data_IF_549375558572
#
_entry.id   IF_549375558572
#
_cell.length_a   1.000
_cell.length_b   1.000
_cell.length_c   1.000
_cell.angle_alpha   90.00
_cell.angle_beta   90.00
_cell.angle_gamma   90.00
#
_symmetry.space_group_name_H-M   'P 1'
#
loop_
_entity.id
_entity.type
_entity.pdbx_description
1 polymer ?
#
# COMPACT_ATOMS: atom_id res chain seq x y z
N UNK A 1 0.37 12.83 13.61
CA UNK A 1 0.36 13.60 12.30
C UNK A 1 -0.17 12.89 11.61
N UNK A 2 -1.00 11.86 12.02
CA UNK A 2 -1.78 10.19 11.59
C UNK A 2 -2.76 10.79 10.69
N UNK A 3 -3.02 11.05 9.50
CA UNK A 3 -4.26 10.57 9.03
C UNK A 3 -4.05 9.17 8.35
N UNK A 4 -4.77 8.37 8.64
CA UNK A 4 -5.83 8.04 9.73
C UNK A 4 -5.50 7.15 10.58
N UNK A 5 -5.49 7.20 11.96
CA UNK A 5 -5.38 6.31 13.53
C UNK A 5 -6.86 7.35 13.89
N UNK A 6 -8.34 6.76 13.29
CA UNK A 6 -9.28 7.27 14.31
C UNK A 6 -10.35 6.06 13.78
N UNK A 7 -10.37 4.86 13.50
CA UNK A 7 -11.41 3.69 13.36
C UNK A 7 -10.92 2.77 14.29
N UNK A 8 -10.60 3.11 15.53
CA UNK A 8 -10.98 1.72 16.52
C UNK A 8 -12.58 1.79 17.15
N UNK A 9 -13.80 1.93 16.09
CA UNK A 9 -14.71 1.46 16.75
C UNK A 9 -15.75 0.79 15.65
N UNK A 10 -15.38 -0.12 15.05
CA UNK A 10 -16.50 -1.12 14.45
C UNK A 10 -16.08 -2.87 14.27
N UNK A 11 -16.39 -3.61 15.42
CA UNK A 11 -16.37 -4.84 16.05
C UNK A 11 -17.61 -5.12 14.58
N UNK A 12 -17.87 -4.69 13.06
CA UNK A 12 -18.42 -5.71 12.33
C UNK A 12 -17.08 -5.65 11.42
N UNK A 13 -16.92 -7.02 11.17
CA UNK A 13 -16.41 -7.48 9.93
C UNK A 13 -17.07 -6.96 8.81
N UNK A 14 -16.43 -6.55 7.96
CA UNK A 14 -17.09 -5.65 6.79
C UNK A 14 -17.50 -6.49 5.66
N UNK A 15 -18.65 -7.27 5.03
CA UNK A 15 -19.15 -8.34 4.67
C UNK A 15 -18.32 -8.52 3.15
N UNK A 16 -17.20 -9.38 3.53
CA UNK A 16 -15.94 -9.61 2.18
C UNK A 16 -17.58 -10.71 1.27
N UNK A 17 -18.28 -9.91 0.42
CA UNK A 17 -19.28 -10.77 -0.15
C UNK A 17 -18.11 -11.57 -1.34
N UNK A 18 -18.67 -13.04 -1.06
CA UNK A 18 -17.78 -13.49 -1.83
C UNK A 18 -18.58 -14.17 -3.02
N UNK A 19 -17.50 -12.86 -4.50
CA UNK A 19 -17.74 -13.39 -5.68
C UNK A 19 -16.84 -12.33 -6.42
N UNK A 20 -15.41 -11.75 -6.01
CA UNK A 20 -15.09 -11.07 -7.26
C UNK A 20 -13.37 -11.61 -6.79
N UNK A 21 -12.97 -12.61 -8.27
CA UNK A 21 -11.78 -12.86 -8.33
C UNK A 21 -10.82 -12.09 -7.49
N UNK A 22 -10.55 -12.88 -6.70
CA UNK A 22 -8.70 -12.33 -5.77
C UNK A 22 -7.77 -12.44 -6.67
N UNK A 23 -7.32 -11.05 -6.84
CA UNK A 23 -6.49 -10.52 -7.76
C UNK A 23 -4.91 -10.44 -6.64
N UNK A 24 -3.78 -11.25 -6.10
CA UNK A 24 -2.81 -11.47 -5.73
C UNK A 24 -1.78 -11.11 -6.52
N UNK A 25 -1.07 -10.20 -6.24
CA UNK A 25 0.11 -10.01 -6.32
C UNK A 25 1.27 -10.75 -5.46
N UNK A 26 2.47 -11.75 -5.83
CA UNK A 26 3.36 -12.25 -4.84
C UNK A 26 4.55 -11.08 -5.92
N UNK A 27 5.49 -10.42 -4.33
CA UNK A 27 6.60 -9.57 -4.69
C UNK A 27 8.19 -10.34 -4.00
N UNK A 28 9.01 -10.20 -4.83
CA UNK A 28 10.37 -10.50 -4.40
C UNK A 28 10.99 -9.76 -3.40
N UNK A 29 11.67 -9.55 -2.43
CA UNK A 29 12.21 -8.88 -1.75
C UNK A 29 13.34 -8.14 -2.11
N UNK A 30 12.87 -6.80 -2.09
CA UNK A 30 13.64 -5.56 -3.37
C UNK A 30 12.94 -5.03 -4.29
N UNK A 31 11.59 -5.80 -4.81
CA UNK A 31 10.64 -5.36 -5.52
C UNK A 31 10.09 -4.31 -5.70
N UNK A 32 9.57 -3.04 -6.41
CA UNK A 32 8.64 -2.36 -6.05
C UNK A 32 7.20 -2.45 -6.73
N UNK A 33 6.34 -2.27 -4.99
CA UNK A 33 5.06 -2.36 -5.35
C UNK A 33 4.65 -1.01 -6.34
N UNK A 34 5.05 0.42 -5.85
CA UNK A 34 4.59 1.43 -6.09
C UNK A 34 5.77 2.72 -5.94
N UNK A 35 5.70 3.55 -7.22
CA UNK A 35 7.07 4.30 -7.75
C UNK A 35 6.16 5.69 -7.57
N UNK A 36 6.41 6.65 -6.56
CA UNK A 36 5.86 7.97 -6.63
C UNK A 36 5.48 8.64 -7.95
N UNK A 37 4.91 9.16 -8.41
CA UNK A 37 4.69 10.05 -9.69
C UNK A 37 3.96 9.14 -10.78
N UNK A 38 4.06 7.76 -10.36
CA UNK A 38 3.32 6.89 -11.24
C UNK A 38 1.47 7.11 -10.92
N UNK A 39 1.15 6.79 -12.42
CA UNK A 39 -0.42 6.61 -12.65
C UNK A 39 -1.56 5.81 -12.43
N UNK A 40 -0.78 4.80 -12.03
CA UNK A 40 -1.51 3.41 -11.77
C UNK A 40 -2.79 3.70 -9.99
N UNK A 41 -3.57 3.49 -10.60
CA UNK A 41 -4.67 3.33 -8.72
C UNK A 41 -5.13 2.53 -8.18
N UNK A 42 -4.27 1.34 -8.74
CA UNK A 42 -4.59 -0.17 -7.25
C UNK A 42 -4.36 0.50 -5.76
N UNK A 43 -4.95 0.19 -5.19
CA UNK A 43 -4.78 -0.32 -3.42
C UNK A 43 -4.03 -1.63 -3.02
N UNK A 44 -3.75 -2.05 -2.29
CA UNK A 44 -3.38 -3.18 -1.84
C UNK A 44 -3.29 -3.11 0.12
N UNK A 45 -3.79 -4.90 0.06
CA UNK A 45 -3.65 -5.42 1.50
C UNK A 45 -2.72 -6.18 1.27
N UNK A 46 -2.00 -5.89 2.32
CA UNK A 46 -0.63 -6.84 2.71
C UNK A 46 -1.16 -7.88 3.20
N UNK A 47 -0.91 -9.06 2.99
CA UNK A 47 -1.87 -10.66 3.55
C UNK A 47 -0.09 -11.06 4.04
N UNK A 48 1.03 -11.12 3.63
CA UNK A 48 2.42 -11.64 4.13
C UNK A 48 3.09 -10.60 3.95
N UNK A 49 4.02 -10.63 4.67
CA UNK A 49 5.66 -9.23 4.02
C UNK A 49 5.54 -8.24 4.88
N UNK A 50 6.54 -7.66 4.87
CA UNK A 50 6.95 -6.07 4.96
C UNK A 50 7.56 -5.16 3.67
N UNK A 51 6.62 -3.76 4.03
CA UNK A 51 7.39 -3.18 2.72
C UNK A 51 7.47 -1.69 3.48
N UNK A 52 8.79 -0.54 2.94
CA UNK A 52 8.91 0.62 3.09
C UNK A 52 8.59 1.78 2.00
N UNK A 53 7.94 2.50 2.90
CA UNK A 53 7.04 3.63 2.12
C UNK A 53 8.41 4.92 2.50
N UNK A 54 8.71 4.79 1.34
CA UNK A 54 9.52 6.69 1.39
C UNK A 54 9.53 7.58 0.45
N UNK A 55 10.37 8.56 0.19
CA UNK A 55 10.40 9.70 -0.46
C UNK A 55 11.76 10.09 -0.85
N UNK A 56 11.97 10.21 -1.51
CA UNK A 56 13.50 10.72 -2.59
C UNK A 56 13.47 12.09 -2.68
N UNK A 57 14.05 12.98 -1.65
CA UNK A 57 14.29 14.34 -2.14
C UNK A 57 15.19 14.57 -3.43
N UNK A 58 15.33 15.95 -3.78
CA UNK A 58 15.88 16.33 -5.25
C UNK A 58 17.53 16.23 -5.21
N UNK A 59 18.34 15.53 -4.12
CA UNK A 59 19.32 15.45 -4.28
C UNK A 59 19.41 13.54 -4.20
N UNK A 60 18.45 13.30 -4.30
CA UNK A 60 18.21 11.69 -4.24
C UNK A 60 18.54 10.82 -2.80
N UNK A 61 18.33 11.96 -1.55
CA UNK A 61 18.33 11.11 -0.80
C UNK A 61 17.31 10.37 -0.14
N UNK A 62 17.14 9.33 0.39
CA UNK A 62 15.96 8.60 0.91
C UNK A 62 15.60 8.94 2.12
N UNK A 63 14.42 9.60 2.63
CA UNK A 63 12.88 9.74 3.46
C UNK A 63 12.28 8.63 4.08
N UNK A 64 12.84 7.57 5.08
CA UNK A 64 11.83 6.51 5.15
C UNK A 64 10.62 7.20 5.75
N UNK A 65 9.00 7.22 5.31
CA UNK A 65 7.96 7.44 6.00
C UNK A 65 7.36 6.48 6.86
N UNK A 66 6.93 5.21 6.77
CA UNK A 66 6.87 4.40 7.09
C UNK A 66 7.81 3.00 7.40
N UNK A 67 7.46 1.77 7.65
CA UNK A 67 7.33 -0.01 7.35
C UNK A 67 5.94 -0.35 7.87
N UNK A 68 5.69 -1.15 6.72
CA UNK A 68 4.06 -1.33 6.82
C UNK A 68 3.94 -3.06 6.89
N UNK A 69 2.97 -3.45 7.97
CA UNK A 69 3.19 -5.12 7.44
C UNK A 69 1.82 -5.63 7.26
N UNK A 70 1.91 -7.01 7.37
CA UNK A 70 0.20 -7.68 7.40
C UNK A 70 -0.75 -7.03 8.08
N UNK A 71 -1.85 -7.46 7.40
CA UNK A 71 -3.42 -6.10 7.07
C UNK A 71 -3.33 -5.13 7.06
N UNK A 72 -2.14 -4.00 6.95
CA UNK A 72 -2.12 -2.68 6.45
C UNK A 72 -2.81 -2.71 4.98
N UNK A 73 -3.37 -1.07 4.63
CA UNK A 73 -3.66 -0.80 3.50
C UNK A 73 -2.48 -0.11 3.02
N UNK A 74 -1.85 -0.38 1.69
CA UNK A 74 -1.65 0.69 0.46
C UNK A 74 -1.71 0.89 -0.43
N UNK A 75 -1.18 2.51 -0.96
CA UNK A 75 -1.49 2.98 -2.15
C UNK A 75 -3.00 3.52 -2.39
N UNK A 76 -3.97 3.80 -1.08
CA UNK A 76 -5.47 4.53 -0.67
C UNK A 76 -5.24 5.44 -0.80
N UNK A 77 -4.11 6.60 -1.01
CA UNK A 77 -4.09 8.15 -0.72
C UNK A 77 -4.51 8.82 -1.92
N UNK A 78 -3.96 8.30 -3.05
CA UNK A 78 -4.03 9.04 -4.73
C UNK A 78 -5.50 8.28 -4.80
N UNK A 79 -6.05 7.30 -4.68
CA UNK A 79 -7.80 7.27 -4.69
C UNK A 79 -8.33 8.35 -4.29
N UNK A 80 -8.07 8.83 -3.02
CA UNK A 80 -9.21 9.68 -2.78
C UNK A 80 -8.90 11.29 -3.05
N UNK A 81 -7.14 11.45 -3.39
CA UNK A 81 -7.50 12.85 -3.52
C UNK A 81 -6.83 13.08 -4.94
N UNK A 82 -6.66 12.06 -6.26
CA UNK A 82 -6.93 12.47 -7.39
C UNK A 82 -5.40 12.61 -7.90
N UNK A 83 -4.92 12.54 -8.77
CA UNK A 83 -3.23 12.69 -9.01
C UNK A 83 -2.44 11.52 -9.38
N UNK A 84 -1.39 11.76 -8.91
CA UNK A 84 -0.32 10.85 -9.38
C UNK A 84 0.21 10.04 -7.99
N UNK A 85 0.72 9.02 -7.70
CA UNK A 85 1.11 8.48 -6.50
C UNK A 85 2.17 9.47 -5.62
N UNK A 86 1.83 10.02 -4.45
CA UNK A 86 2.50 10.39 -3.46
C UNK A 86 3.66 9.46 -2.55
N UNK A 87 4.38 8.39 -3.01
CA UNK A 87 5.42 7.84 -2.50
C UNK A 87 5.85 6.62 -3.08
N UNK A 88 7.13 6.31 -2.87
CA UNK A 88 7.70 5.22 -2.96
C UNK A 88 7.59 3.93 -1.89
N UNK A 89 7.07 2.63 -2.65
CA UNK A 89 6.91 1.50 -1.66
C UNK A 89 7.78 0.52 -2.70
N UNK A 90 8.52 -0.33 -1.54
CA UNK A 90 9.05 -1.16 -1.91
C UNK A 90 9.12 -2.41 -1.08
N UNK A 91 9.51 -3.75 -1.52
CA UNK A 91 9.53 -5.10 -0.66
C UNK A 91 10.52 -5.10 0.13
N UNK A 92 10.51 -5.94 1.71
CA UNK A 92 11.98 -5.58 2.61
C UNK A 92 11.99 -7.09 2.61
N UNK A 93 11.51 -7.94 2.08
CA UNK A 93 11.02 -9.30 2.06
C UNK A 93 9.83 -10.02 1.21
N UNK A 94 10.12 -10.71 0.87
CA UNK A 94 8.92 -11.88 -0.04
C UNK A 94 7.05 -11.62 0.57
N UNK A 95 6.56 -11.02 -0.25
CA UNK A 95 5.00 -10.16 0.20
C UNK A 95 4.25 -10.75 -0.98
N UNK A 96 2.77 -10.96 0.04
CA UNK A 96 1.97 -11.72 -0.73
C UNK A 96 0.87 -10.02 -0.14
N UNK A 97 0.48 -9.56 -1.60
CA UNK A 97 -0.43 -8.44 -1.79
C UNK A 97 -1.97 -8.78 -2.53
N UNK A 98 -2.89 -8.85 -1.85
CA UNK A 98 -4.29 -8.63 -2.29
C UNK A 98 -4.39 -7.46 -2.97
N UNK A 99 -5.00 -7.47 -4.24
CA UNK A 99 -5.42 -6.27 -5.42
C UNK A 99 -7.18 -5.61 -4.78
N UNK A 100 -6.89 -4.22 -4.36
CA UNK A 100 -7.96 -3.64 -4.79
C UNK A 100 -8.47 -2.27 -5.68
N UNK A 101 -8.38 -3.04 -6.80
CA UNK A 101 -9.22 -2.24 -7.57
C UNK A 101 -10.50 -1.70 -7.71
N UNK A 102 -10.62 -0.24 -7.93
CA UNK A 102 -11.92 0.31 -7.88
C UNK A 102 -12.02 0.77 -9.51
#
# INVERSE_FOLDING_TARGET
MTLFASCALANNPLPFNSTNHERKKSLCQGEWIIREGSVQRDAYIIEKGTVEVFRQDENGNKKVIAVLGKQEVIGEMTLLEGGTRCANIIALEDCELSVLSF
#
